data_IF_361581386276
#
_entry.id   IF_361581386276
#
_cell.length_a   1.000
_cell.length_b   1.000
_cell.length_c   1.000
_cell.angle_alpha   90.00
_cell.angle_beta   90.00
_cell.angle_gamma   90.00
#
_symmetry.space_group_name_H-M   'P 1'
#
loop_
_entity.id
_entity.type
_entity.pdbx_description
1 polymer ?
#
# COMPACT_ATOMS: atom_id res chain seq x y z
N UNK A 1 -4.01 -12.71 71.27
CA UNK A 1 -4.75 -14.00 71.24
C UNK A 1 -6.19 -13.51 70.91
N UNK A 2 -6.88 -12.64 70.90
CA UNK A 2 -8.03 -12.36 70.67
C UNK A 2 -8.20 -11.81 69.11
N UNK A 3 -6.94 -11.27 68.61
CA UNK A 3 -7.16 -10.92 67.33
C UNK A 3 -7.26 -11.97 66.44
N UNK A 4 -6.23 -13.19 66.84
CA UNK A 4 -6.24 -14.32 65.86
C UNK A 4 -7.29 -15.10 65.91
N UNK A 5 -8.16 -15.05 66.81
CA UNK A 5 -9.10 -16.54 66.91
C UNK A 5 -10.66 -15.38 66.06
N UNK A 6 -10.55 -14.18 66.34
CA UNK A 6 -11.56 -13.26 64.63
C UNK A 6 -11.12 -13.59 63.47
N UNK A 7 -9.79 -13.56 63.64
CA UNK A 7 -9.50 -13.59 61.98
C UNK A 7 -9.85 -15.20 61.41
N UNK A 8 -9.19 -15.82 62.49
CA UNK A 8 -9.45 -17.59 62.07
C UNK A 8 -10.97 -18.08 61.66
N UNK A 9 -11.49 -17.39 62.24
CA UNK A 9 -13.33 -17.22 62.15
C UNK A 9 -13.87 -16.78 61.27
N UNK A 10 -13.09 -15.86 60.64
CA UNK A 10 -13.61 -15.06 59.13
C UNK A 10 -12.92 -15.79 58.43
N UNK A 11 -11.82 -16.64 58.14
CA UNK A 11 -10.99 -16.89 56.96
C UNK A 11 -11.18 -18.82 56.98
N UNK A 12 -12.38 -19.15 58.00
CA UNK A 12 -12.29 -20.70 58.26
C UNK A 12 -12.78 -21.22 56.49
N UNK A 13 -13.77 -20.66 56.22
CA UNK A 13 -14.42 -21.47 54.80
C UNK A 13 -13.39 -21.59 54.25
N UNK A 14 -12.01 -20.48 53.86
CA UNK A 14 -10.48 -21.11 52.77
C UNK A 14 -9.83 -21.71 53.54
N UNK A 15 -9.47 -21.51 54.66
CA UNK A 15 -8.59 -22.31 55.43
C UNK A 15 -9.20 -24.06 55.93
N UNK A 16 -10.35 -24.00 55.58
CA UNK A 16 -10.79 -25.52 55.62
C UNK A 16 -11.52 -26.03 54.39
N UNK A 17 -11.41 -25.27 53.12
CA UNK A 17 -11.82 -25.55 51.90
C UNK A 17 -11.22 -27.15 51.61
N UNK A 18 -12.42 -28.03 50.74
CA UNK A 18 -11.91 -29.03 50.15
C UNK A 18 -10.87 -29.47 49.40
N UNK A 19 -10.56 -28.58 48.50
CA UNK A 19 -9.71 -28.52 47.31
C UNK A 19 -8.32 -28.33 47.63
N UNK A 20 -8.14 -27.79 49.13
CA UNK A 20 -7.18 -27.39 49.39
C UNK A 20 -6.14 -28.28 50.39
N UNK A 21 -4.71 -28.37 50.37
CA UNK A 21 -3.86 -29.10 50.91
C UNK A 21 -4.43 -28.96 52.74
N UNK A 22 -5.17 -30.00 53.59
CA UNK A 22 -5.23 -28.92 54.91
C UNK A 22 -3.99 -28.98 55.79
N UNK A 23 -4.24 -28.11 56.36
CA UNK A 23 -3.49 -27.82 57.66
C UNK A 23 -3.13 -28.04 58.88
N UNK A 24 -2.89 -29.03 59.22
CA UNK A 24 -2.65 -30.01 60.52
C UNK A 24 -2.50 -29.45 61.75
N UNK A 25 -1.30 -28.37 61.77
CA UNK A 25 -1.11 -27.57 62.97
C UNK A 25 -1.63 -26.54 63.24
N UNK A 26 -2.61 -26.56 64.22
CA UNK A 26 -3.29 -25.24 65.20
C UNK A 26 -2.08 -24.20 64.85
N UNK A 27 -1.19 -23.87 64.79
CA UNK A 27 -0.28 -22.45 64.94
C UNK A 27 0.18 -22.52 63.66
N UNK A 28 0.35 -23.19 62.63
CA UNK A 28 0.31 -22.69 61.06
C UNK A 28 -0.93 -22.22 60.57
N UNK A 29 -2.39 -22.69 61.34
CA UNK A 29 -3.36 -22.36 60.34
C UNK A 29 -3.40 -20.75 61.10
N UNK A 30 -3.15 -20.47 62.17
CA UNK A 30 -3.25 -18.95 63.08
C UNK A 30 -2.43 -18.20 62.34
N UNK A 31 -1.60 -18.69 61.93
CA UNK A 31 -0.45 -18.16 61.07
C UNK A 31 -1.16 -17.62 59.56
N UNK A 32 -1.23 -18.50 58.97
CA UNK A 32 -2.19 -18.23 57.86
C UNK A 32 -2.71 -17.47 57.85
N UNK A 33 -3.65 -17.26 58.93
CA UNK A 33 -5.23 -16.87 58.75
C UNK A 33 -5.02 -15.04 58.81
N UNK A 34 -3.83 -14.94 59.77
CA UNK A 34 -3.39 -13.89 60.03
C UNK A 34 -2.95 -13.29 59.28
N UNK A 35 -2.05 -13.86 57.88
CA UNK A 35 -1.13 -13.39 56.67
C UNK A 35 -1.83 -13.58 55.28
N UNK A 36 -3.61 -14.36 55.63
CA UNK A 36 -4.19 -13.47 54.87
C UNK A 36 -5.27 -12.70 55.33
N UNK A 37 -5.60 -12.07 56.81
CA UNK A 37 -6.10 -10.94 56.80
C UNK A 37 -5.17 -9.44 56.79
N UNK A 38 -3.82 -9.97 56.85
CA UNK A 38 -2.71 -9.09 56.37
C UNK A 38 -2.36 -8.72 54.98
N UNK A 39 -3.03 -9.65 54.28
CA UNK A 39 -2.87 -9.42 52.60
C UNK A 39 -4.41 -8.89 52.18
N UNK A 40 -5.35 -9.02 52.95
CA UNK A 40 -6.91 -8.24 52.48
C UNK A 40 -6.49 -6.84 52.97
N UNK A 41 -6.18 -6.64 54.02
CA UNK A 41 -5.51 -5.08 54.46
C UNK A 41 -4.88 -4.84 53.75
N UNK A 42 -3.55 -5.28 53.00
CA UNK A 42 -2.86 -4.80 52.23
C UNK A 42 -3.72 -4.50 50.80
N UNK A 43 -4.75 -5.08 50.55
CA UNK A 43 -5.34 -4.91 48.94
C UNK A 43 -6.29 -3.74 49.55
N UNK A 44 -6.69 -3.93 50.87
CA UNK A 44 -7.76 -2.39 50.89
C UNK A 44 -6.88 -1.26 50.90
N UNK A 45 -6.10 -1.53 51.84
CA UNK A 45 -4.74 0.24 51.93
C UNK A 45 -4.61 0.81 50.29
N UNK A 46 -4.18 -0.36 50.03
CA UNK A 46 -3.56 -0.52 48.52
C UNK A 46 -4.91 0.32 47.41
N UNK A 47 -5.90 -0.06 47.62
CA UNK A 47 -7.52 0.53 47.01
C UNK A 47 -7.74 1.81 47.40
N UNK A 48 -7.39 2.52 48.71
CA UNK A 48 -7.99 3.24 49.33
C UNK A 48 -6.91 4.24 48.91
N UNK A 49 -5.24 3.94 48.47
CA UNK A 49 -4.42 4.64 48.19
C UNK A 49 -4.42 5.27 46.99
N UNK A 50 -5.70 4.19 46.12
CA UNK A 50 -6.43 4.42 44.62
C UNK A 50 -7.31 5.65 44.65
N UNK A 51 -7.87 6.21 45.97
CA UNK A 51 -9.04 7.82 45.60
C UNK A 51 -8.03 8.84 45.64
N UNK A 52 -7.54 9.21 44.67
CA UNK A 52 -7.74 10.84 44.32
C UNK A 52 -8.49 11.33 43.81
N UNK A 53 -9.09 11.86 44.50
CA UNK A 53 -10.14 13.00 44.52
C UNK A 53 -11.27 12.33 43.25
N UNK A 54 -12.15 11.98 43.82
CA UNK A 54 -13.69 11.31 42.79
C UNK A 54 -14.16 12.40 41.74
N UNK A 55 -14.38 12.22 40.70
CA UNK A 55 -14.83 12.53 39.40
C UNK A 55 -15.47 13.57 39.65
N UNK A 56 -15.98 14.85 39.15
CA UNK A 56 -16.91 15.64 39.64
C UNK A 56 -18.62 14.77 39.09
N UNK A 57 -18.59 13.53 38.22
CA UNK A 57 -19.71 13.44 37.81
C UNK A 57 -20.47 12.10 38.24
N UNK A 58 -20.25 11.78 39.62
CA UNK A 58 -20.84 10.58 40.25
C UNK A 58 -22.09 11.83 41.23
N UNK A 59 -22.98 11.52 40.46
CA UNK A 59 -24.00 11.87 40.77
C UNK A 59 -25.25 10.48 41.49
N UNK A 60 -24.72 9.91 42.19
CA UNK A 60 -25.25 8.74 42.91
C UNK A 60 -24.96 8.81 44.11
N UNK A 61 -24.95 9.73 44.90
CA UNK A 61 -24.93 9.51 46.65
C UNK A 61 -26.07 9.10 47.66
N UNK A 62 -26.20 7.71 48.56
CA UNK A 62 -27.22 7.79 49.07
C UNK A 62 -26.51 6.78 49.90
N UNK A 63 -26.62 7.15 51.43
CA UNK A 63 -26.41 6.58 52.76
C UNK A 63 -25.75 4.74 53.11
N UNK A 64 -24.54 4.46 52.84
CA UNK A 64 -24.21 3.37 53.91
C UNK A 64 -24.31 2.02 53.45
N UNK A 65 -24.51 1.82 51.86
CA UNK A 65 -24.58 0.29 51.09
C UNK A 65 -23.56 0.70 50.21
N UNK A 66 -22.39 -0.19 51.50
CA UNK A 66 -21.43 -0.88 50.11
C UNK A 66 -21.73 -1.57 48.68
N UNK A 67 -21.63 -0.71 47.93
CA UNK A 67 -22.81 -1.36 46.59
C UNK A 67 -21.35 -2.75 45.76
N UNK A 68 -22.18 -3.61 45.42
CA UNK A 68 -20.78 -4.49 44.79
C UNK A 68 -20.06 -3.81 43.95
N UNK A 69 -18.88 -4.34 43.33
CA UNK A 69 -17.78 -3.80 42.30
C UNK A 69 -19.13 -3.70 40.92
N UNK A 70 -18.96 -2.86 40.21
CA UNK A 70 -19.87 -2.95 38.74
C UNK A 70 -18.98 -4.37 37.93
N UNK A 71 -20.05 -5.23 37.80
CA UNK A 71 -19.39 -5.85 36.35
C UNK A 71 -19.09 -5.34 35.60
N UNK A 72 -18.01 -4.94 34.96
CA UNK A 72 -17.10 -4.60 34.02
C UNK A 72 -17.24 -5.22 32.74
N UNK A 73 -18.25 -4.43 32.21
CA UNK A 73 -18.82 -4.52 30.60
C UNK A 73 -17.37 -4.87 29.79
N UNK A 74 -16.72 -5.52 28.83
CA UNK A 74 -15.25 -6.11 28.19
C UNK A 74 -15.23 -4.74 27.37
N UNK A 75 -14.03 -4.69 27.58
CA UNK A 75 -13.63 -3.56 26.80
C UNK A 75 -13.98 -3.40 24.89
N UNK A 76 -14.20 -2.21 24.50
CA UNK A 76 -13.99 -2.84 22.67
C UNK A 76 -12.99 -1.86 22.54
N UNK A 77 -12.06 -2.69 20.96
CA UNK A 77 -11.22 -2.60 20.27
C UNK A 77 -11.75 -1.87 19.23
N UNK A 78 -11.12 -1.58 18.36
CA UNK A 78 -11.00 -0.32 17.37
C UNK A 78 -10.91 -2.07 16.61
N UNK A 79 -11.43 -1.98 15.55
CA UNK A 79 -11.47 -3.22 14.18
C UNK A 79 -9.87 -2.85 13.49
N UNK A 80 -8.79 -3.63 13.10
CA UNK A 80 -8.03 -3.06 12.44
C UNK A 80 -8.37 -2.95 10.47
N UNK A 81 -7.93 -2.35 10.28
CA UNK A 81 -7.89 -2.25 8.51
C UNK A 81 -6.83 -3.13 8.25
N UNK A 82 -7.16 -4.33 6.82
CA UNK A 82 -6.50 -4.63 6.14
C UNK A 82 -5.00 -3.80 5.12
N UNK A 83 -4.43 -4.56 5.01
CA UNK A 83 -3.26 -4.25 4.35
C UNK A 83 -3.47 -4.66 3.00
N UNK A 84 -2.91 -3.55 2.07
CA UNK A 84 -2.83 -3.78 0.81
C UNK A 84 -1.46 -3.56 -0.40
N UNK A 85 -0.81 -3.10 0.35
CA UNK A 85 0.72 -2.30 -0.45
C UNK A 85 1.86 -3.44 -0.95
N UNK A 86 1.76 -4.88 -0.05
CA UNK A 86 2.27 -6.01 -1.12
C UNK A 86 1.32 -6.55 -2.13
N UNK A 87 0.28 -6.36 -2.25
CA UNK A 87 -0.09 -6.96 -3.95
C UNK A 87 -0.10 -5.56 -4.77
N UNK A 88 0.11 -4.54 -4.54
CA UNK A 88 0.16 -3.24 -5.79
C UNK A 88 1.53 -2.65 -5.76
N UNK A 89 2.22 -3.14 -5.21
CA UNK A 89 3.75 -2.80 -5.09
C UNK A 89 4.76 -4.24 -5.17
N UNK A 90 5.77 -4.40 -5.92
CA UNK A 90 6.63 -5.30 -6.22
C UNK A 90 7.35 -5.37 -4.48
N UNK A 91 8.12 -6.36 -4.09
CA UNK A 91 8.56 -6.66 -3.07
C UNK A 91 9.97 -7.20 -3.10
N UNK A 92 10.98 -6.32 -2.75
CA UNK A 92 12.64 -6.65 -3.13
C UNK A 92 13.09 -7.04 -2.19
N UNK A 93 13.30 -8.13 -1.05
CA UNK A 93 13.71 -7.85 0.28
C UNK A 93 15.75 -7.56 0.01
N UNK A 94 16.32 -6.50 0.45
CA UNK A 94 17.72 -6.24 0.69
C UNK A 94 18.61 -7.47 2.21
N UNK A 95 19.73 -7.79 1.35
CA UNK A 95 20.58 -7.85 2.41
C UNK A 95 21.49 -7.16 2.90
N UNK A 96 21.59 -6.35 2.53
CA UNK A 96 22.38 -5.03 2.82
C UNK A 96 21.96 -3.57 2.92
N UNK A 97 22.12 -2.45 3.82
CA UNK A 97 21.52 -1.35 3.67
C UNK A 97 21.37 -0.29 2.67
N UNK A 98 21.90 -0.62 1.21
CA UNK A 98 22.26 -0.49 -0.23
C UNK A 98 21.45 -1.45 -0.82
N UNK A 99 20.61 -1.40 -1.84
CA UNK A 99 20.47 -2.32 -2.59
C UNK A 99 20.37 -1.67 -4.09
N UNK A 100 20.89 -2.78 -5.21
CA UNK A 100 20.87 -2.25 -6.69
C UNK A 100 19.97 -2.87 -6.77
N UNK A 101 19.48 -2.33 -7.94
CA UNK A 101 18.65 -2.75 -8.87
C UNK A 101 19.18 -2.77 -10.80
N UNK A 102 19.66 -3.60 -11.02
CA UNK A 102 19.65 -3.18 -12.61
C UNK A 102 18.49 -3.67 -13.78
N UNK A 103 19.05 -2.35 -14.60
CA UNK A 103 17.72 -3.15 -15.92
C UNK A 103 18.76 -2.67 -17.53
N UNK A 104 18.31 -3.47 -18.39
CA UNK A 104 19.10 -3.76 -19.12
C UNK A 104 18.46 -3.13 -20.27
N UNK A 105 19.07 -2.51 -21.10
CA UNK A 105 17.69 -1.22 -22.40
C UNK A 105 18.43 -1.82 -23.69
N UNK A 106 17.90 -2.09 -24.60
CA UNK A 106 18.33 -2.19 -25.75
C UNK A 106 18.28 -1.01 -26.73
N UNK A 107 19.93 -1.07 -27.29
CA UNK A 107 20.01 0.49 -28.20
C UNK A 107 20.06 0.21 -29.73
N UNK A 108 19.41 1.30 -30.36
CA UNK A 108 19.91 1.50 -31.38
C UNK A 108 22.06 2.35 -31.90
N UNK A 109 22.33 1.60 -32.85
CA UNK A 109 23.40 2.32 -33.05
C UNK A 109 24.73 2.05 -32.06
N UNK A 110 26.07 2.25 -32.35
CA UNK A 110 26.78 2.50 -31.02
C UNK A 110 27.21 3.41 -30.08
N UNK A 111 26.42 4.30 -29.69
CA UNK A 111 26.20 5.23 -28.79
C UNK A 111 25.65 5.05 -27.45
N UNK A 112 27.06 4.47 -26.40
CA UNK A 112 26.16 4.38 -25.18
C UNK A 112 26.18 5.49 -23.59
N UNK A 113 26.68 6.78 -24.64
CA UNK A 113 26.90 7.87 -23.66
C UNK A 113 24.81 8.27 -23.47
N UNK A 114 24.28 8.48 -22.22
CA UNK A 114 23.48 9.43 -21.29
C UNK A 114 23.03 10.43 -22.02
N UNK A 115 21.78 10.25 -22.49
CA UNK A 115 21.13 11.47 -23.46
C UNK A 115 21.12 11.22 -24.19
N UNK A 116 20.20 10.96 -25.19
CA UNK A 116 20.20 11.05 -26.70
C UNK A 116 19.97 9.34 -27.82
N UNK A 117 19.92 8.36 -26.96
CA UNK A 117 20.28 7.23 -27.14
C UNK A 117 18.71 7.03 -27.80
N UNK A 118 18.13 5.99 -28.44
CA UNK A 118 16.99 5.24 -29.11
C UNK A 118 17.15 3.92 -29.06
N UNK A 119 16.55 3.86 -27.52
CA UNK A 119 15.84 2.34 -27.22
C UNK A 119 14.77 1.44 -27.83
N UNK A 120 15.70 0.62 -28.52
CA UNK A 120 15.24 -0.58 -29.18
C UNK A 120 14.23 -1.35 -28.48
N UNK A 121 13.20 -1.65 -28.98
CA UNK A 121 12.04 -3.33 -28.42
C UNK A 121 11.32 -2.08 -26.95
N UNK A 122 11.22 -0.78 -27.18
CA UNK A 122 10.26 -0.03 -26.34
C UNK A 122 9.36 0.91 -26.87
N UNK A 123 9.95 1.42 -27.60
CA UNK A 123 9.70 2.41 -29.19
C UNK A 123 8.94 1.31 -29.70
N UNK A 124 8.15 1.76 -30.94
CA UNK A 124 8.03 0.96 -32.48
C UNK A 124 8.80 1.19 -32.82
N UNK A 125 9.29 -0.23 -33.64
CA UNK A 125 10.42 -0.42 -33.93
C UNK A 125 10.64 0.47 -35.70
N UNK A 126 11.59 0.67 -35.57
CA UNK A 126 12.00 1.54 -37.05
C UNK A 126 12.25 0.70 -37.83
N UNK A 127 11.57 0.82 -39.01
CA UNK A 127 11.47 -0.35 -39.80
C UNK A 127 12.52 -0.03 -41.33
N UNK A 128 12.82 0.83 -41.22
CA UNK A 128 14.40 1.13 -42.16
C UNK A 128 15.62 0.89 -41.76
N UNK A 129 15.80 0.35 -40.23
CA UNK A 129 16.70 0.61 -39.46
C UNK A 129 18.01 -0.12 -40.06
N UNK A 130 17.48 -1.22 -40.27
CA UNK A 130 18.14 -2.77 -40.69
C UNK A 130 18.67 -2.32 -42.15
N UNK A 131 18.14 -1.60 -42.81
CA UNK A 131 17.73 -0.65 -44.50
C UNK A 131 18.84 0.19 -45.12
N UNK A 132 18.14 0.84 -43.84
CA UNK A 132 18.29 2.81 -44.09
C UNK A 132 19.59 3.11 -43.95
N UNK A 133 21.05 2.87 -44.05
CA UNK A 133 22.17 3.38 -43.68
C UNK A 133 22.48 3.50 -45.34
N UNK A 134 22.08 3.46 -46.34
CA UNK A 134 21.63 3.58 -47.76
C UNK A 134 20.87 4.15 -49.04
N UNK A 135 20.58 5.06 -48.71
CA UNK A 135 20.09 6.21 -49.78
C UNK A 135 21.30 7.13 -49.94
N UNK A 136 21.68 6.92 -51.57
CA UNK A 136 22.74 7.71 -51.63
C UNK A 136 22.99 9.50 -51.71
N UNK A 137 21.93 10.09 -50.67
CA UNK A 137 21.36 11.40 -50.86
C UNK A 137 21.55 11.99 -49.34
N UNK A 138 21.30 11.11 -48.02
CA UNK A 138 21.66 11.31 -46.73
C UNK A 138 20.22 12.27 -46.53
N UNK A 139 19.71 12.19 -47.32
CA UNK A 139 17.98 12.28 -46.77
C UNK A 139 17.16 11.70 -45.84
N UNK A 140 16.55 11.62 -44.90
CA UNK A 140 15.43 10.93 -44.56
C UNK A 140 14.43 10.36 -45.48
N UNK A 141 14.39 8.90 -46.08
CA UNK A 141 13.92 8.57 -47.30
C UNK A 141 12.53 9.28 -46.94
N UNK A 142 11.79 9.36 -48.10
CA UNK A 142 10.68 10.49 -48.58
C UNK A 142 9.69 8.93 -49.34
N UNK A 143 8.64 8.80 -48.65
CA UNK A 143 7.52 7.81 -49.71
C UNK A 143 7.52 8.52 -51.40
N UNK A 144 6.79 7.88 -52.29
CA UNK A 144 6.61 8.11 -53.28
C UNK A 144 6.20 9.34 -53.43
N UNK A 145 5.38 9.79 -52.68
CA UNK A 145 4.99 11.10 -52.65
C UNK A 145 5.78 11.99 -51.96
N UNK A 146 6.59 11.88 -51.37
CA UNK A 146 7.77 13.45 -50.81
C UNK A 146 7.39 13.09 -49.45
N UNK A 147 7.27 12.38 -48.70
CA UNK A 147 6.46 12.53 -47.10
C UNK A 147 7.36 12.17 -46.30
N UNK A 148 8.39 12.63 -45.25
CA UNK A 148 9.58 12.20 -44.31
C UNK A 148 8.66 11.24 -43.36
N UNK A 149 9.77 9.84 -43.41
CA UNK A 149 8.78 8.88 -42.90
C UNK A 149 9.14 9.33 -41.01
N UNK A 150 8.23 10.00 -40.72
CA UNK A 150 7.88 10.48 -39.33
C UNK A 150 6.86 11.25 -38.86
N UNK A 151 5.30 11.13 -40.30
CA UNK A 151 4.19 11.99 -39.31
C UNK A 151 2.98 10.76 -39.31
N UNK A 152 2.87 9.91 -38.48
CA UNK A 152 1.70 9.77 -37.50
C UNK A 152 2.30 8.19 -36.76
N UNK A 153 1.64 8.30 -35.33
CA UNK A 153 1.63 7.52 -34.91
C UNK A 153 0.68 6.07 -34.88
N UNK A 154 -0.47 6.32 -35.37
CA UNK A 154 -2.08 6.02 -35.92
C UNK A 154 -2.35 5.65 -37.41
N UNK A 155 -2.19 4.33 -37.37
CA UNK A 155 -2.66 4.03 -38.93
C UNK A 155 -3.58 4.62 -39.23
N UNK A 156 -5.00 4.77 -38.37
CA UNK A 156 -6.04 5.88 -38.94
C UNK A 156 -5.73 7.13 -39.44
N UNK A 157 -4.77 8.23 -39.29
CA UNK A 157 -4.02 9.42 -39.76
C UNK A 157 -3.36 9.31 -40.90
N UNK A 158 -3.36 10.12 -41.94
CA UNK A 158 -2.69 10.02 -42.88
C UNK A 158 -1.76 10.45 -42.79
N UNK A 159 -0.40 9.54 -43.49
CA UNK A 159 0.42 9.99 -43.33
C UNK A 159 1.45 8.85 -42.38
N UNK A 160 0.86 7.97 -42.43
CA UNK A 160 1.29 6.65 -41.34
C UNK A 160 1.94 5.59 -42.47
N UNK A 161 3.63 5.74 -43.05
CA UNK A 161 4.78 5.75 -43.76
C UNK A 161 5.45 4.55 -43.44
N UNK A 162 5.33 3.56 -44.20
CA UNK A 162 6.81 2.13 -43.69
C UNK A 162 8.34 2.56 -44.48
N UNK A 163 9.30 1.93 -44.02
CA UNK A 163 10.81 1.50 -44.24
C UNK A 163 10.82 0.63 -45.63
N UNK A 164 11.34 1.00 -46.47
CA UNK A 164 11.53 0.29 -47.24
C UNK A 164 12.93 -0.96 -46.67
N UNK A 165 13.03 -2.50 -47.31
CA UNK A 165 14.35 -3.28 -47.93
C UNK A 165 15.46 -2.41 -48.54
N UNK A 166 16.77 -3.04 -48.43
CA UNK A 166 18.01 -2.42 -48.68
C UNK A 166 18.08 -3.04 -50.39
N UNK A 167 18.79 -2.77 -51.59
CA UNK A 167 18.46 -3.31 -52.90
C UNK A 167 19.78 -4.33 -53.06
N UNK A 168 19.88 -5.13 -53.54
CA UNK A 168 20.76 -6.25 -53.74
C UNK A 168 22.36 -5.82 -53.56
N UNK A 169 22.39 -4.96 -54.61
CA UNK A 169 23.92 -4.30 -55.31
C UNK A 169 24.24 -3.48 -53.81
N UNK A 170 23.36 -2.78 -53.25
CA UNK A 170 24.05 -1.91 -51.62
C UNK A 170 23.74 -2.82 -50.82
N UNK A 171 23.27 -4.43 -50.64
CA UNK A 171 23.77 -5.13 -49.32
C UNK A 171 24.95 -6.39 -49.87
N UNK A 172 25.24 -6.37 -51.31
CA UNK A 172 26.70 -6.79 -51.61
C UNK A 172 27.83 -5.70 -51.40
N UNK A 173 27.76 -4.62 -51.41
CA UNK A 173 28.92 -4.09 -50.93
C UNK A 173 28.91 -3.27 -49.19
N UNK A 174 28.04 -3.80 -48.24
CA UNK A 174 27.75 -3.56 -47.01
C UNK A 174 29.33 -4.08 -46.49
N UNK A 175 30.15 -3.66 -45.66
CA UNK A 175 30.86 -3.55 -44.90
C UNK A 175 32.41 -3.35 -45.54
N UNK A 176 32.29 -2.72 -46.79
CA UNK A 176 33.61 -2.36 -47.33
C UNK A 176 34.55 -1.09 -47.38
N UNK A 177 33.34 -0.02 -46.94
CA UNK A 177 33.76 1.49 -46.76
C UNK A 177 33.47 1.80 -45.96
N UNK A 178 33.57 3.62 -45.45
CA UNK A 178 33.43 4.16 -44.33
C UNK A 178 31.89 4.61 -44.59
N UNK A 179 30.82 4.32 -45.64
CA UNK A 179 29.52 4.86 -46.15
C UNK A 179 28.65 3.85 -45.97
N UNK A 180 29.21 2.07 -46.22
CA UNK A 180 28.49 0.72 -46.29
C UNK A 180 28.35 0.01 -44.97
N UNK A 181 28.58 0.76 -43.80
CA UNK A 181 28.53 0.13 -42.35
C UNK A 181 27.59 -0.88 -42.05
N UNK A 182 27.31 -2.01 -41.74
CA UNK A 182 26.39 -2.13 -40.72
C UNK A 182 25.70 -1.37 -39.91
N UNK A 183 24.37 -1.64 -40.32
CA UNK A 183 23.29 -0.69 -39.03
C UNK A 183 23.55 -1.78 -37.77
N UNK A 184 24.01 -1.13 -36.71
CA UNK A 184 24.78 -1.90 -35.30
C UNK A 184 23.55 -1.47 -34.23
N UNK A 185 23.73 -2.78 -33.23
CA UNK A 185 23.04 -2.76 -31.95
C UNK A 185 23.31 -2.79 -30.68
N UNK A 186 23.46 -2.28 -29.50
CA UNK A 186 24.46 -2.29 -29.01
C UNK A 186 22.95 -2.38 -27.49
N UNK A 187 23.34 -2.72 -26.07
CA UNK A 187 22.51 -2.55 -24.76
C UNK A 187 23.67 -1.83 -23.94
N UNK A 188 22.66 -1.06 -23.17
CA UNK A 188 23.24 -0.55 -21.65
C UNK A 188 22.70 -1.28 -20.52
N UNK A 189 23.23 -1.16 -19.32
CA UNK A 189 22.82 -1.59 -18.30
C UNK A 189 22.98 -0.58 -17.67
N UNK A 190 21.89 -0.11 -16.63
CA UNK A 190 21.48 1.05 -16.04
C UNK A 190 21.34 0.65 -14.47
N UNK A 191 21.36 0.69 -13.55
CA UNK A 191 21.71 0.52 -12.25
C UNK A 191 20.80 2.05 -11.62
N UNK A 192 20.30 1.48 -10.70
CA UNK A 192 19.40 2.45 -9.49
C UNK A 192 20.11 1.79 -7.96
N UNK A 193 20.43 2.64 -7.32
CA UNK A 193 20.85 2.54 -6.07
C UNK A 193 18.98 2.83 -4.65
N UNK A 194 19.05 1.66 -4.54
CA UNK A 194 17.96 1.61 -3.29
C UNK A 194 18.76 2.38 -1.82
N UNK A 195 17.83 2.78 -0.76
CA UNK A 195 18.98 3.25 -0.07
C UNK A 195 17.67 2.44 1.49
N UNK A 196 17.71 1.63 2.61
CA UNK A 196 16.94 1.62 3.92
C UNK A 196 16.82 3.04 4.45
N UNK A 197 15.98 3.39 4.79
CA UNK A 197 15.10 4.10 5.51
C UNK A 197 14.92 3.49 6.77
N UNK A 198 14.44 4.08 7.99
CA UNK A 198 14.26 3.82 9.40
C UNK A 198 12.66 4.19 9.85
N UNK A 199 11.84 3.54 10.38
CA UNK A 199 10.70 3.82 11.07
C UNK A 199 11.25 3.39 12.63
N UNK A 200 11.14 3.96 13.90
CA UNK A 200 10.43 3.40 14.80
C UNK A 200 9.36 4.12 15.77
N UNK A 201 9.05 3.63 16.35
CA UNK A 201 8.41 3.88 17.91
C UNK A 201 8.60 3.34 19.15
N UNK A 202 8.04 3.83 19.62
CA UNK A 202 8.63 4.14 21.95
C UNK A 202 7.32 3.68 22.04
N UNK A 203 6.98 3.45 23.43
CA UNK A 203 5.95 3.45 24.12
C UNK A 203 6.79 3.43 25.43
N UNK A 204 6.37 4.21 26.84
CA UNK A 204 6.60 3.71 27.97
C UNK A 204 5.68 3.66 28.94
N UNK A 205 5.20 3.01 29.70
CA UNK A 205 4.27 2.41 30.86
C UNK A 205 5.15 2.66 31.67
N UNK A 206 3.97 2.95 33.01
CA UNK A 206 4.20 2.81 34.54
C UNK A 206 4.19 1.59 34.96
N UNK A 207 4.91 0.96 36.42
CA UNK A 207 4.65 0.09 36.56
C UNK A 207 3.12 0.15 36.95
N UNK A 208 2.99 1.20 37.70
CA UNK A 208 1.86 1.46 38.74
C UNK A 208 0.62 1.14 37.45
N UNK A 209 0.17 2.10 36.37
CA UNK A 209 -0.36 1.75 35.54
C UNK A 209 -0.60 0.22 34.92
N UNK A 210 0.69 -0.30 34.79
CA UNK A 210 0.29 -2.07 34.68
C UNK A 210 -0.10 -2.90 35.38
N UNK A 211 -0.37 -2.40 36.58
CA UNK A 211 -0.81 -2.87 37.67
C UNK A 211 -1.76 -2.92 38.17
N UNK A 212 -2.48 -1.29 37.84
CA UNK A 212 -3.76 -0.97 37.64
C UNK A 212 -4.62 -1.69 36.87
N UNK A 213 -4.07 -1.46 35.28
CA UNK A 213 -4.85 -2.38 33.97
C UNK A 213 -5.14 -3.94 34.10
N UNK A 214 -4.17 -4.73 34.72
CA UNK A 214 -3.65 -5.77 35.43
C UNK A 214 -4.83 -6.11 36.20
N UNK A 215 -5.20 -5.12 37.36
CA UNK A 215 -5.95 -5.54 38.85
C UNK A 215 -7.51 -5.31 38.47
N UNK A 216 -7.63 -4.45 37.69
CA UNK A 216 -8.92 -4.00 36.74
C UNK A 216 -9.66 -4.69 35.57
N UNK A 217 -8.87 -4.89 34.83
CA UNK A 217 -9.03 -5.09 33.62
C UNK A 217 -8.82 -6.23 32.55
N UNK A 218 -7.74 -6.66 33.95
CA UNK A 218 -7.03 -8.73 33.36
C UNK A 218 -6.26 -8.35 32.33
N UNK A 219 -5.53 -6.88 31.61
CA UNK A 219 -5.25 -7.29 30.21
C UNK A 219 -3.53 -6.91 30.91
N UNK A 220 -2.97 -6.82 29.97
CA UNK A 220 -1.34 -7.23 30.11
C UNK A 220 -1.09 -6.00 29.45
N UNK A 221 -0.38 -4.70 30.18
CA UNK A 221 -0.14 -3.55 29.39
C UNK A 221 0.83 -3.13 28.33
N UNK A 222 2.04 -4.49 28.92
CA UNK A 222 3.03 -4.49 27.53
C UNK A 222 2.71 -5.10 26.31
N UNK A 223 2.13 -6.14 26.33
CA UNK A 223 1.30 -7.17 25.17
C UNK A 223 0.32 -5.81 24.61
N UNK A 224 -0.51 -5.14 24.97
CA UNK A 224 -1.30 -4.64 24.25
C UNK A 224 -0.65 -3.01 23.54
N UNK A 225 -0.22 -2.48 24.58
CA UNK A 225 1.36 -1.63 23.86
C UNK A 225 1.98 -1.65 22.76
N UNK A 226 2.64 -3.32 22.46
CA UNK A 226 3.52 -3.88 21.78
C UNK A 226 2.43 -4.20 20.76
N UNK A 227 1.19 -4.64 20.81
CA UNK A 227 0.63 -4.74 19.47
C UNK A 227 0.23 -3.48 18.90
N UNK A 228 -0.64 -2.20 19.93
CA UNK A 228 -0.08 -1.12 19.09
C UNK A 228 0.72 -0.20 18.33
N UNK A 229 2.10 -0.58 18.60
CA UNK A 229 3.36 -0.14 17.95
C UNK A 229 3.85 -0.85 16.67
N UNK A 230 3.54 -2.27 17.41
CA UNK A 230 4.03 -2.86 15.89
C UNK A 230 2.97 -2.76 14.63
N UNK A 231 1.65 -2.60 15.56
CA UNK A 231 0.39 -2.15 13.80
C UNK A 231 0.83 -1.34 13.48
N UNK A 232 0.81 -0.01 14.09
CA UNK A 232 0.95 1.19 13.52
C UNK A 232 1.73 1.30 13.04
N UNK A 233 3.33 1.13 13.23
CA UNK A 233 4.19 0.92 12.23
C UNK A 233 3.61 0.06 10.59
N UNK A 234 3.69 -0.84 10.74
CA UNK A 234 2.77 -1.44 9.07
C UNK A 234 1.55 -0.64 8.81
N UNK A 235 0.68 0.09 9.46
CA UNK A 235 0.01 0.96 8.95
C UNK A 235 0.54 2.07 8.18
N UNK A 236 1.49 2.72 8.72
CA UNK A 236 1.99 3.48 8.59
C UNK A 236 2.86 3.35 6.68
N UNK A 237 3.43 1.95 6.61
CA UNK A 237 4.05 1.32 5.50
C UNK A 237 3.40 1.49 4.37
N UNK A 238 2.45 0.81 4.63
CA UNK A 238 1.46 0.25 4.06
C UNK A 238 0.32 1.87 3.72
N UNK A 239 0.34 2.75 4.23
CA UNK A 239 -0.25 4.36 4.08
C UNK A 239 0.88 4.87 3.03
N UNK A 240 1.95 4.49 3.70
CA UNK A 240 3.15 4.90 2.71
C UNK A 240 3.14 4.95 1.31
N UNK A 241 3.13 3.18 0.82
CA UNK A 241 2.76 3.15 -0.30
C UNK A 241 1.52 3.34 -1.26
N UNK A 242 0.91 2.84 -0.46
CA UNK A 242 -0.81 3.48 -1.50
C UNK A 242 -0.76 4.73 -1.44
N UNK A 243 -0.50 5.77 -1.04
CA UNK A 243 -0.16 7.60 -1.03
C UNK A 243 0.99 7.52 -2.23
N UNK A 244 2.27 7.31 -2.27
CA UNK A 244 3.15 7.43 -3.40
C UNK A 244 2.75 7.16 -4.63
N UNK A 245 1.88 5.88 -4.69
CA UNK A 245 0.99 5.64 -6.09
C UNK A 245 0.17 6.84 -6.30
N UNK A 246 -0.90 7.19 -5.40
CA UNK A 246 -1.15 8.18 -5.98
C UNK A 246 -0.69 10.00 -6.36
N UNK A 247 0.40 9.89 -6.35
CA UNK A 247 1.66 10.41 -6.07
C UNK A 247 2.33 10.62 -7.71
N UNK A 248 2.87 9.75 -7.63
CA UNK A 248 3.55 9.67 -8.72
C UNK A 248 2.60 8.75 -10.30
N UNK A 249 1.52 8.37 -9.79
CA UNK A 249 0.83 7.76 -10.80
C UNK A 249 0.21 9.15 -12.23
N UNK A 250 0.58 8.50 -13.64
CA UNK A 250 0.54 9.31 -14.70
C UNK A 250 -0.83 9.54 -14.70
N UNK A 251 -1.36 10.89 -15.12
CA UNK A 251 -2.97 11.43 -15.41
C UNK A 251 -3.80 10.19 -15.82
N UNK A 252 -4.75 9.60 -16.11
CA UNK A 252 -5.60 8.25 -16.86
C UNK A 252 -6.40 9.68 -17.48
N UNK A 253 -7.46 8.88 -17.81
CA UNK A 253 -8.35 10.55 -18.69
C UNK A 253 -7.97 11.07 -19.70
N UNK A 254 -7.35 10.85 -20.04
CA UNK A 254 -6.29 11.41 -21.66
C UNK A 254 -6.87 11.92 -21.75
N UNK A 255 -8.04 11.19 -22.89
CA UNK A 255 -8.81 11.80 -24.02
C UNK A 255 -10.79 12.14 -23.47
N UNK A 256 -10.32 12.71 -22.35
CA UNK A 256 -11.90 13.35 -22.09
C UNK A 256 -11.74 14.86 -21.96
N UNK A 257 -13.24 15.22 -22.05
CA UNK A 257 -13.04 16.97 -21.74
C UNK A 257 -11.98 18.08 -21.45
N UNK A 258 -11.86 16.95 -20.13
CA UNK A 258 -10.43 17.54 -19.08
C UNK A 258 -9.46 16.39 -18.96
N UNK A 259 -8.35 16.25 -19.21
CA UNK A 259 -7.57 15.59 -19.13
C UNK A 259 -7.46 15.15 -17.74
N UNK A 260 -7.45 13.84 -17.50
CA UNK A 260 -7.01 13.47 -15.30
C UNK A 260 -8.27 13.43 -15.27
N UNK A 261 -9.64 14.10 -15.62
CA UNK A 261 -10.82 14.06 -15.14
C UNK A 261 -11.56 13.56 -15.92
N UNK A 262 -12.68 12.35 -15.04
CA UNK A 262 -13.86 12.00 -15.72
C UNK A 262 -15.17 12.33 -15.18
N UNK A 263 -15.83 13.58 -15.96
CA UNK A 263 -16.90 14.02 -15.78
C UNK A 263 -18.54 12.88 -16.68
N UNK A 264 -19.19 12.44 -15.43
CA UNK A 264 -20.27 11.87 -15.79
C UNK A 264 -21.29 12.43 -17.05
N UNK A 265 -21.45 13.69 -16.73
CA UNK A 265 -22.43 14.45 -17.34
C UNK A 265 -21.63 14.84 -18.67
N UNK A 266 -20.53 14.55 -19.01
CA UNK A 266 -20.09 15.70 -20.11
C UNK A 266 -19.12 14.03 -20.75
N UNK A 267 -18.34 13.54 -20.39
CA UNK A 267 -17.73 12.43 -20.90
C UNK A 267 -18.34 10.88 -20.87
N UNK A 268 -19.54 11.16 -20.42
CA UNK A 268 -20.41 9.92 -20.45
C UNK A 268 -21.79 10.29 -21.40
N UNK A 269 -22.49 9.68 -22.13
CA UNK A 269 -23.58 10.25 -23.00
C UNK A 269 -24.94 9.56 -22.59
N UNK A 270 -24.72 8.79 -21.49
CA UNK A 270 -25.52 8.12 -21.03
C UNK A 270 -27.08 9.08 -20.15
N UNK A 271 -28.56 8.73 -20.53
CA UNK A 271 -29.24 8.98 -20.34
C UNK A 271 -29.74 8.69 -18.43
N UNK A 272 -29.49 7.80 -18.42
CA UNK A 272 -29.82 6.85 -16.86
C UNK A 272 -28.26 6.65 -16.30
N UNK A 273 -28.44 6.93 -15.01
CA UNK A 273 -26.95 6.77 -14.02
C UNK A 273 -26.12 5.46 -14.71
N UNK A 274 -27.04 4.24 -14.30
CA UNK A 274 -26.48 2.98 -15.05
C UNK A 274 -25.51 3.03 -16.37
N UNK A 275 -26.05 3.85 -17.29
CA UNK A 275 -25.55 4.15 -18.76
C UNK A 275 -24.02 4.82 -18.43
N UNK A 276 -24.27 5.46 -17.73
CA UNK A 276 -23.33 6.42 -17.04
C UNK A 276 -22.20 6.02 -16.52
N UNK A 277 -22.29 5.17 -15.25
CA UNK A 277 -21.83 4.20 -14.83
C UNK A 277 -20.91 3.20 -15.89
N UNK A 278 -21.43 2.45 -16.68
CA UNK A 278 -21.13 1.46 -17.51
C UNK A 278 -19.64 2.85 -18.62
N UNK A 279 -20.08 3.69 -18.66
CA UNK A 279 -19.29 4.59 -19.54
C UNK A 279 -18.03 4.95 -18.70
N UNK A 280 -18.57 5.23 -17.37
CA UNK A 280 -17.14 4.90 -16.27
C UNK A 280 -16.07 3.85 -16.45
N UNK A 281 -16.67 2.74 -16.48
CA UNK A 281 -15.93 1.29 -16.63
C UNK A 281 -15.32 0.73 -17.91
N UNK A 282 -15.70 1.45 -19.03
CA UNK A 282 -14.70 1.91 -20.54
C UNK A 282 -14.10 2.24 -20.10
N UNK A 283 -14.03 3.83 -19.79
CA UNK A 283 -12.83 4.66 -19.34
C UNK A 283 -11.70 3.78 -18.24
N UNK A 284 -12.10 3.12 -17.86
CA UNK A 284 -10.96 2.73 -17.05
C UNK A 284 -10.30 1.28 -17.88
N UNK A 285 -11.08 0.80 -18.24
CA UNK A 285 -10.47 -0.45 -19.57
C UNK A 285 -9.59 0.39 -20.22
N UNK A 286 -9.85 1.43 -21.31
CA UNK A 286 -9.19 2.57 -21.42
C UNK A 286 -7.78 2.92 -21.13
N UNK A 287 -8.19 3.43 -19.48
CA UNK A 287 -7.01 3.64 -18.78
C UNK A 287 -5.81 1.96 -18.55
N UNK A 288 -6.77 1.32 -18.30
CA UNK A 288 -5.75 0.12 -18.48
C UNK A 288 -5.29 -0.38 -19.75
N UNK A 289 -5.79 -0.24 -20.63
CA UNK A 289 -4.99 -0.20 -22.35
C UNK A 289 -3.82 0.82 -22.13
N UNK A 290 -3.69 1.85 -21.85
CA UNK A 290 -2.99 3.04 -22.30
C UNK A 290 -1.64 2.46 -20.91
N UNK A 291 -2.22 2.26 -19.89
CA UNK A 291 -0.96 1.47 -19.27
C UNK A 291 -0.02 0.39 -20.12
N UNK A 292 -0.85 -1.04 -21.08
CA UNK A 292 -0.16 -1.39 -21.34
C UNK A 292 0.67 -1.25 -22.93
N UNK A 293 -0.19 0.26 -23.33
CA UNK A 293 0.88 0.12 -24.30
C UNK A 293 2.40 1.01 -23.64
N UNK A 294 2.44 1.90 -22.76
CA UNK A 294 3.30 2.81 -22.23
C UNK A 294 4.39 1.63 -21.66
N UNK A 295 3.84 0.58 -20.92
CA UNK A 295 4.67 -0.19 -20.14
C UNK A 295 5.13 -1.01 -21.20
N UNK A 296 4.47 -1.84 -22.19
CA UNK A 296 4.71 -2.56 -23.12
C UNK A 296 5.10 -4.19 -22.18
N UNK A 297 3.97 -3.96 -20.81
CA UNK A 297 4.39 -5.65 -20.19
C UNK A 297 2.44 -6.21 -19.92
N UNK A 298 1.76 -5.45 -19.90
CA UNK A 298 0.33 -5.79 -19.74
C UNK A 298 -0.37 -4.69 -19.58
N UNK A 299 -1.86 -4.78 -19.72
CA UNK A 299 -2.85 -4.05 -19.70
C UNK A 299 -2.69 -4.11 -17.85
N UNK A 300 -3.69 -2.77 -17.01
CA UNK A 300 -4.14 -2.41 -15.95
C UNK A 300 -4.39 -3.60 -15.51
N UNK A 301 -4.73 -4.23 -13.89
CA UNK A 301 -4.89 -5.37 -13.51
C UNK A 301 -5.42 -4.99 -12.07
N UNK A 302 -4.75 -4.29 -11.38
CA UNK A 302 -6.45 -3.91 -10.40
C UNK A 302 -6.29 -2.31 -10.41
N UNK A 303 -7.28 -1.48 -9.62
CA UNK A 303 -8.06 -0.24 -9.62
C UNK A 303 -7.84 -0.29 -8.11
N UNK A 304 -7.50 0.92 -7.45
CA UNK A 304 -7.77 1.75 -6.46
C UNK A 304 -8.76 2.42 -6.24
N UNK A 305 -9.88 2.81 -5.60
CA UNK A 305 -11.07 3.81 -5.98
C UNK A 305 -11.43 3.75 -4.46
N UNK A 306 -12.46 5.33 -4.71
CA UNK A 306 -13.30 5.47 -3.19
C UNK A 306 -14.46 4.75 -3.47
N UNK A 307 -15.13 4.40 -2.23
CA UNK A 307 -16.20 3.25 -2.31
C UNK A 307 -17.25 3.76 -3.07
N UNK A 308 -18.03 4.76 -3.35
CA UNK A 308 -18.77 5.79 -3.97
C UNK A 308 -18.33 4.69 -5.33
N UNK A 309 -17.20 5.16 -5.78
CA UNK A 309 -16.74 4.56 -7.54
C UNK A 309 -16.92 3.16 -7.48
N UNK A 310 -16.28 1.98 -6.55
CA UNK A 310 -16.34 1.01 -6.34
C UNK A 310 -17.93 0.32 -6.41
N UNK A 311 -18.63 1.23 -5.42
CA UNK A 311 -20.59 1.21 -5.32
C UNK A 311 -21.16 1.25 -7.02
N UNK A 312 -20.39 2.51 -7.38
CA UNK A 312 -20.82 2.65 -9.07
C UNK A 312 -20.54 1.68 -10.09
N UNK A 313 -19.76 0.89 -9.74
CA UNK A 313 -18.98 -0.03 -10.88
C UNK A 313 -19.53 -1.56 -10.54
N UNK A 314 -19.88 -1.76 -8.95
CA UNK A 314 -20.89 -3.12 -8.63
C UNK A 314 -22.53 -2.90 -9.55
N UNK A 315 -23.14 -1.59 -9.47
CA UNK A 315 -23.99 -1.00 -10.10
C UNK A 315 -24.16 -1.03 -11.63
N UNK A 316 -22.96 -0.69 -12.26
CA UNK A 316 -22.79 -1.10 -13.74
C UNK A 316 -23.05 -2.24 -14.32
N UNK A 317 -22.88 -3.13 -13.20
CA UNK A 317 -23.21 -4.56 -13.77
C UNK A 317 -24.71 -5.11 -13.53
N UNK A 318 -25.79 -4.49 -13.18
CA UNK A 318 -26.72 -4.99 -12.77
C UNK A 318 -28.11 -4.66 -14.02
N UNK A 319 -27.28 -4.25 -14.87
CA UNK A 319 -28.82 -4.05 -16.35
C UNK A 319 -27.94 -4.76 -17.41
N UNK A 320 -27.96 -6.16 -17.44
CA UNK A 320 -27.54 -6.86 -18.65
C UNK A 320 -28.43 -7.00 -19.52
N UNK A 321 -28.51 -7.06 -20.70
CA UNK A 321 -28.96 -7.69 -21.55
C UNK A 321 -28.67 -9.08 -22.45
N UNK A 322 -28.64 -9.86 -21.65
CA UNK A 322 -27.41 -11.52 -22.24
C UNK A 322 -26.71 -11.19 -23.19
N UNK A 323 -25.66 -11.78 -23.06
CA UNK A 323 -24.85 -12.44 -21.89
C UNK A 323 -23.92 -11.24 -20.92
N UNK A 324 -24.37 -12.25 -19.77
CA UNK A 324 -24.65 -11.41 -18.27
C UNK A 324 -22.81 -10.87 -17.97
N UNK A 325 -22.23 -9.87 -17.83
CA UNK A 325 -20.90 -9.14 -17.16
C UNK A 325 -21.26 -9.78 -15.74
N UNK A 326 -20.56 -10.50 -15.12
CA UNK A 326 -20.22 -10.73 -13.75
C UNK A 326 -19.73 -10.26 -12.92
N UNK A 327 -19.95 -8.95 -12.25
CA UNK A 327 -19.70 -8.16 -11.38
C UNK A 327 -20.10 -8.04 -9.74
N UNK A 328 -19.48 -9.75 -9.64
CA UNK A 328 -19.62 -9.43 -7.82
C UNK A 328 -18.97 -8.87 -7.22
N UNK A 329 -19.06 -7.45 -7.04
CA UNK A 329 -18.36 -7.11 -6.03
C UNK A 329 -18.72 -6.69 -4.06
N UNK A 330 -18.35 -7.07 -3.48
CA UNK A 330 -18.74 -7.10 -1.68
C UNK A 330 -17.88 -5.34 -1.32
N UNK A 331 -18.39 -4.33 -1.52
CA UNK A 331 -18.57 -2.75 -1.11
C UNK A 331 -18.84 -2.72 0.31
N UNK A 332 -17.71 -2.68 0.90
CA UNK A 332 -17.68 -2.30 2.53
C UNK A 332 -16.47 -1.63 3.25
N UNK A 333 -16.56 -0.75 3.26
CA UNK A 333 -15.17 0.10 4.04
C UNK A 333 -14.75 -0.35 5.38
N UNK A 334 -15.55 -1.26 6.25
CA UNK A 334 -15.37 -1.95 7.28
C UNK A 334 -14.36 -2.96 7.73
N UNK A 335 -14.33 -3.77 6.67
CA UNK A 335 -14.49 -5.11 6.53
C UNK A 335 -13.05 -5.79 5.87
N UNK A 336 -13.26 -5.73 4.12
CA UNK A 336 -12.41 -6.08 3.27
C UNK A 336 -11.96 -4.79 2.66
N UNK A 337 -10.58 -4.76 1.98
CA UNK A 337 -10.36 -3.46 0.97
C UNK A 337 -10.36 -4.34 -0.22
N UNK A 338 -10.26 -5.23 -0.06
CA UNK A 338 -10.60 -5.82 -1.56
C UNK A 338 -11.93 -6.09 -1.77
N UNK A 339 -12.61 -5.69 -2.97
CA UNK A 339 -13.83 -5.92 -3.24
C UNK A 339 -14.15 -6.80 -3.61
N UNK A 340 -13.35 -7.25 -4.73
CA UNK A 340 -13.50 -8.41 -5.60
C UNK A 340 -12.64 -8.17 -7.14
N UNK A 341 -13.37 -8.70 -8.03
CA UNK A 341 -12.70 -8.49 -9.43
C UNK A 341 -14.06 -8.25 -10.48
N UNK A 342 -13.98 -6.92 -11.62
CA UNK A 342 -14.44 -6.84 -12.52
C UNK A 342 -13.76 -7.72 -13.63
N UNK A 343 -14.86 -8.20 -14.34
CA UNK A 343 -14.84 -9.08 -15.56
C UNK A 343 -13.42 -10.25 -15.39
N UNK A 344 -13.71 -10.94 -14.31
CA UNK A 344 -12.59 -11.86 -14.00
C UNK A 344 -10.99 -11.26 -13.82
N UNK A 345 -10.68 -10.15 -14.30
CA UNK A 345 -9.42 -9.54 -14.67
C UNK A 345 -9.10 -8.76 -14.06
N UNK A 346 -9.85 -7.48 -13.41
CA UNK A 346 -9.26 -6.58 -12.65
C UNK A 346 -9.59 -6.29 -11.25
N UNK A 347 -8.53 -6.56 -10.57
CA UNK A 347 -8.98 -6.74 -8.97
C UNK A 347 -9.14 -5.36 -8.62
N UNK A 348 -10.10 -5.11 -7.50
CA UNK A 348 -10.96 -3.92 -7.27
C UNK A 348 -10.39 -3.81 -5.67
N UNK A 349 -9.49 -2.94 -5.34
CA UNK A 349 -9.36 -2.18 -3.86
C UNK A 349 -10.39 -1.16 -3.72
N UNK A 350 -10.69 -0.95 -2.24
CA UNK A 350 -11.58 0.38 -1.74
C UNK A 350 -10.16 1.24 -0.97
N UNK A 351 -9.73 2.23 -1.01
CA UNK A 351 -8.97 2.86 0.35
C UNK A 351 -9.93 3.69 0.88
N UNK A 352 -10.19 2.74 2.34
CA UNK A 352 -10.94 3.62 3.56
C UNK A 352 -10.95 4.88 4.22
N UNK A 353 -9.41 5.26 3.23
CA UNK A 353 -9.36 6.67 3.55
C UNK A 353 -9.18 7.82 2.59
N UNK A 354 -9.89 7.65 1.86
CA UNK A 354 -10.39 8.42 0.66
C UNK A 354 -11.49 9.66 1.49
N UNK A 355 -10.85 10.69 1.56
CA UNK A 355 -11.80 11.66 2.56
C UNK A 355 -12.87 12.01 1.57
N UNK A 356 -13.85 11.02 1.38
CA UNK A 356 -14.94 11.30 0.07
C UNK A 356 -16.39 10.64 0.23
N UNK A 357 -16.55 10.27 1.86
CA UNK A 357 -17.80 10.60 2.52
C UNK A 357 -18.38 11.80 2.25
N UNK A 358 -19.55 12.51 1.05
CA UNK A 358 -19.84 13.57 1.13
C UNK A 358 -18.61 14.18 -0.15
N UNK A 359 -18.24 13.94 -0.90
CA UNK A 359 -16.98 14.79 -1.43
C UNK A 359 -17.39 14.80 -2.84
N UNK A 360 -17.80 15.75 -3.65
CA UNK A 360 -18.55 15.81 -4.96
C UNK A 360 -16.95 15.32 -5.94
N UNK A 361 -16.01 15.33 -5.41
CA UNK A 361 -14.99 14.44 -6.08
C UNK A 361 -14.44 13.39 -5.41
N UNK A 362 -14.61 12.23 -6.80
CA UNK A 362 -14.15 10.99 -6.31
C UNK A 362 -13.05 10.77 -6.91
N UNK A 363 -12.29 9.71 -6.58
CA UNK A 363 -10.89 8.98 -7.69
C UNK A 363 -10.85 7.53 -7.79
N UNK A 364 -10.24 7.35 -9.03
CA UNK A 364 -9.76 5.77 -9.03
C UNK A 364 -8.42 6.05 -9.68
N UNK A 365 -7.47 4.69 -9.43
CA UNK A 365 -6.32 4.93 -10.18
C UNK A 365 -5.87 3.15 -10.47
N UNK A 366 -5.92 2.98 -11.78
CA UNK A 366 -5.60 2.07 -12.08
C UNK A 366 -4.43 1.92 -12.28
N UNK A 367 -3.24 0.26 -11.82
CA UNK A 367 -2.61 -0.11 -12.00
C UNK A 367 -2.31 -1.54 -12.60
N UNK A 368 -1.12 -1.73 -12.74
CA UNK A 368 -0.06 -2.86 -13.35
C UNK A 368 1.46 -3.66 -12.45
N UNK A 369 0.34 -4.41 -12.01
CA UNK A 369 1.58 -5.35 -11.35
C UNK A 369 1.44 -6.92 -11.80
N UNK A 370 2.76 -7.35 -12.40
CA UNK A 370 3.26 -8.60 -13.95
C UNK A 370 2.91 -9.53 -12.23
N UNK A 371 3.06 -10.94 -12.58
CA UNK A 371 2.98 -11.82 -11.66
C UNK A 371 4.61 -12.17 -11.12
N UNK A 372 5.65 -11.33 -11.68
CA UNK A 372 7.02 -11.12 -10.60
C UNK A 372 7.26 -10.43 -10.17
N UNK A 373 7.84 -10.45 -9.32
CA UNK A 373 8.21 -9.42 -7.78
C UNK A 373 8.98 -8.27 -9.04
N UNK A 374 9.52 -8.19 -9.78
CA UNK A 374 10.37 -7.66 -10.71
C UNK A 374 9.66 -6.60 -11.71
N UNK A 375 7.91 -6.93 -12.06
CA UNK A 375 7.30 -6.10 -13.10
C UNK A 375 6.76 -5.24 -11.94
N UNK A 376 6.75 -4.37 -11.47
CA UNK A 376 6.02 -3.76 -10.44
C UNK A 376 6.39 -2.22 -10.77
N UNK A 377 5.82 -0.99 -10.87
CA UNK A 377 5.63 0.67 -11.21
C UNK A 377 6.85 0.90 -9.77
N UNK A 378 6.23 0.28 -8.55
CA UNK A 378 7.47 0.70 -7.45
C UNK A 378 7.79 -0.72 -6.83
N UNK A 379 9.08 -0.50 -5.92
CA UNK A 379 9.31 -1.74 -4.99
C UNK A 379 9.36 -0.94 -4.24
N UNK A 380 8.79 -2.23 -2.94
CA UNK A 380 9.10 -1.98 -1.58
C UNK A 380 10.15 -2.74 -1.25
N UNK A 381 11.40 -2.62 -0.79
CA UNK A 381 12.37 -3.10 -0.32
C UNK A 381 12.79 -3.52 1.41
N UNK A 382 11.73 -4.23 2.03
CA UNK A 382 12.37 -4.57 3.52
C UNK A 382 13.63 -5.03 3.49
N UNK A 383 14.62 -4.12 4.49
CA UNK A 383 15.80 -4.98 4.83
C UNK A 383 16.04 -5.58 6.24
N UNK A 384 15.55 -4.55 7.26
CA UNK A 384 15.49 -4.92 8.66
C UNK A 384 14.11 -5.17 9.00
N UNK A 385 13.10 -6.28 9.26
CA UNK A 385 12.27 -6.60 10.01
C UNK A 385 11.93 -6.04 11.54
N UNK A 386 10.62 -5.82 11.56
CA UNK A 386 10.15 -5.11 12.81
C UNK A 386 10.43 -5.98 14.29
N UNK A 387 11.66 -4.46 14.71
CA UNK A 387 12.63 -5.35 15.64
C UNK A 387 12.07 -5.17 16.73
N UNK A 388 11.74 -5.79 17.87
CA UNK A 388 11.60 -5.09 19.23
C UNK A 388 12.72 -5.08 20.11
N UNK A 389 12.58 -3.68 20.83
CA UNK A 389 13.51 -3.51 21.92
C UNK A 389 13.00 -3.37 23.05
N UNK A 390 13.63 -3.52 24.19
CA UNK A 390 13.15 -3.74 25.69
C UNK A 390 14.47 -2.88 26.46
N UNK A 391 14.11 -1.87 27.23
CA UNK A 391 14.99 -1.79 28.01
C UNK A 391 13.85 -0.87 29.46
N UNK A 392 15.16 -0.72 30.99
CA UNK A 392 14.56 -0.25 31.94
C UNK A 392 15.00 1.08 31.69
N UNK A 393 13.91 2.05 32.31
CA UNK A 393 15.10 3.70 32.70
C UNK A 393 15.95 3.16 34.16
N UNK A 394 16.97 3.93 33.68
CA UNK A 394 17.81 3.54 34.81
C UNK A 394 17.39 4.67 36.12
N UNK A 395 16.98 6.06 35.82
CA UNK A 395 16.53 6.91 36.63
C UNK A 395 15.27 6.20 37.36
N UNK A 396 14.66 6.41 36.38
CA UNK A 396 12.61 6.06 36.93
C UNK A 396 12.22 4.52 37.30
N UNK A 397 13.35 3.39 37.02
CA UNK A 397 13.02 2.17 36.76
C UNK A 397 11.76 1.66 36.11
N UNK A 398 11.13 2.56 35.09
CA UNK A 398 10.42 2.76 34.43
C UNK A 398 10.33 2.00 33.36
N UNK A 399 9.35 0.76 32.78
CA UNK A 399 10.24 0.10 31.50
C UNK A 399 9.67 1.04 30.08
N UNK A 400 10.35 0.62 29.22
CA UNK A 400 10.11 1.29 27.84
C UNK A 400 10.49 0.10 26.74
N UNK A 401 9.16 0.39 25.89
CA UNK A 401 9.03 -0.62 25.07
C UNK A 401 9.27 0.03 23.61
N UNK A 402 10.01 -0.22 22.09
CA UNK A 402 9.64 -0.16 21.17
C UNK A 402 10.24 -0.68 19.74
N UNK A 403 10.32 -0.09 18.82
CA UNK A 403 9.95 -1.46 17.59
C UNK A 403 10.41 -0.36 16.79
N UNK A 404 11.95 -1.21 16.04
CA UNK A 404 12.35 -0.15 14.64
C UNK A 404 12.00 -1.17 13.71
N UNK A 405 12.42 -0.24 12.59
CA UNK A 405 12.62 -1.52 11.07
C UNK A 405 12.87 -0.71 10.27
N UNK A 406 13.50 -1.36 8.89
CA UNK A 406 14.65 -0.90 7.62
C UNK A 406 14.20 -1.30 6.68
N UNK A 407 13.41 -0.06 6.15
CA UNK A 407 13.22 -0.74 4.50
C UNK A 407 13.50 0.52 3.20
N UNK A 408 13.73 -0.14 2.39
CA UNK A 408 13.54 1.36 0.79
C UNK A 408 12.44 1.12 0.05
N UNK A 409 12.62 2.43 -0.67
CA UNK A 409 11.35 1.90 -1.54
C UNK A 409 11.83 3.11 -2.84
N UNK A 410 11.78 2.52 -4.15
CA UNK A 410 12.60 3.15 -5.74
C UNK A 410 11.63 2.68 -6.12
N UNK A 411 11.15 3.42 -7.38
CA UNK A 411 10.88 3.49 -8.50
C UNK A 411 11.55 2.68 -9.59
N UNK A 412 10.41 1.91 -10.83
CA UNK A 412 11.78 0.79 -11.18
C UNK A 412 12.32 1.40 -12.18
N UNK A 413 13.06 0.79 -12.85
CA UNK A 413 14.23 1.55 -13.42
C UNK A 413 14.02 1.83 -14.63
N UNK A 414 12.58 1.44 -15.29
CA UNK A 414 12.27 2.37 -16.76
C UNK A 414 11.29 2.85 -16.55
N UNK A 415 11.03 3.55 -15.53
CA UNK A 415 10.03 5.09 -15.01
C UNK A 415 11.25 5.98 -15.05
N UNK A 416 11.06 7.12 -16.28
CA UNK A 416 12.46 7.81 -16.59
C UNK A 416 11.72 9.24 -16.02
N UNK A 417 12.50 9.68 -15.38
CA UNK A 417 12.53 11.52 -15.05
C UNK A 417 12.19 12.50 -15.86
N UNK A 418 12.32 12.05 -17.14
CA UNK A 418 12.19 13.09 -18.70
C UNK A 418 11.65 11.74 -19.56
N UNK A 419 10.97 12.30 -21.27
CA UNK A 419 11.67 11.02 -22.33
C UNK A 419 12.77 10.88 -22.93
N UNK A 420 13.93 9.65 -23.01
CA UNK A 420 14.72 9.19 -22.65
C UNK A 420 16.04 10.41 -21.73
N UNK A 421 15.48 10.66 -20.63
CA UNK A 421 16.40 10.63 -19.49
C UNK A 421 16.71 9.47 -18.71
N UNK A 422 17.14 10.13 -17.66
CA UNK A 422 17.77 8.91 -16.29
C UNK A 422 16.52 8.71 -15.90
N UNK A 423 16.81 7.75 -14.88
CA UNK A 423 15.94 6.71 -14.19
C UNK A 423 15.13 7.73 -12.98
N UNK A 424 13.64 7.75 -12.36
CA UNK A 424 13.20 8.61 -11.64
C UNK A 424 13.70 7.97 -10.00
N UNK A 425 13.84 7.16 -9.96
CA UNK A 425 14.90 6.33 -8.63
C UNK A 425 14.03 6.79 -7.48
N UNK A 426 14.72 7.53 -6.66
CA UNK A 426 14.01 8.06 -5.08
C UNK A 426 13.25 8.93 -5.27
N UNK A 427 13.30 10.18 -6.47
CA UNK A 427 12.88 11.34 -6.25
C UNK A 427 11.40 11.20 -6.34
N UNK A 428 11.09 10.30 -7.15
CA UNK A 428 9.46 9.73 -6.89
C UNK A 428 8.73 10.91 -7.78
N UNK A 429 8.95 11.15 -8.71
CA UNK A 429 8.73 12.49 -9.82
C UNK A 429 6.88 12.62 -9.99
N UNK A 430 5.81 13.99 -9.33
CA UNK A 430 4.75 13.40 -9.34
C UNK A 430 4.28 13.16 -10.63
N UNK A 431 3.08 12.31 -11.39
CA UNK A 431 2.98 11.89 -12.72
C UNK A 431 3.60 11.33 -14.01
N UNK A 432 4.35 10.85 -13.41
CA UNK A 432 5.45 10.08 -14.25
C UNK A 432 5.12 8.44 -14.34
N UNK A 433 4.74 7.52 -13.51
CA UNK A 433 5.08 6.41 -13.63
C UNK A 433 3.92 5.59 -14.36
N UNK A 434 4.23 5.33 -15.19
CA UNK A 434 3.71 4.95 -16.30
C UNK A 434 2.51 3.42 -16.32
N UNK A 435 3.61 2.60 -14.70
CA UNK A 435 2.57 1.52 -14.27
C UNK A 435 1.29 1.96 -13.67
N UNK A 436 0.98 3.18 -13.71
CA UNK A 436 -0.40 3.62 -12.72
C UNK A 436 -0.86 4.26 -13.34
N UNK A 437 -2.43 4.87 -13.84
CA UNK A 437 -3.02 6.14 -13.96
C UNK A 437 -3.60 6.62 -13.10
N UNK A 438 -3.80 7.67 -12.45
CA UNK A 438 -4.72 8.49 -11.14
C UNK A 438 -5.66 9.49 -12.48
N UNK A 439 -7.32 9.32 -12.08
CA UNK A 439 -8.13 9.97 -12.42
C UNK A 439 -9.21 10.44 -11.63
N UNK A 440 -9.35 11.44 -11.64
CA UNK A 440 -10.35 12.12 -10.74
C UNK A 440 -12.14 11.77 -11.78
N UNK A 441 -13.06 11.37 -10.13
CA UNK A 441 -14.22 11.42 -11.03
C UNK A 441 -14.96 12.66 -10.63
N UNK A 442 -16.13 12.76 -11.08
CA UNK A 442 -16.92 14.58 -10.69
C UNK A 442 -18.14 14.06 -11.20
N UNK A 443 -19.34 14.46 -10.71
CA UNK A 443 -20.56 14.09 -10.99
C UNK A 443 -21.45 12.78 -10.79
N UNK A 444 -20.89 11.86 -9.90
CA UNK A 444 -21.17 10.75 -9.94
C UNK A 444 -22.44 10.70 -9.18
N UNK A 445 -23.36 11.43 -8.51
CA UNK A 445 -24.66 11.48 -7.88
C UNK A 445 -25.14 12.66 -8.96
#
# INVERSE_FOLDING_TARGET
MYLSESAMKKWDPILEHPDLPKIDQSYRKQVTAVLLENQEKALQEEKQMLSEVAPANNSFASAGVDRYDPILIGLVRRAMPNLIAYDIAGVQPMTGPTGLIFAMRSLYGNNRTDGGYTEALFNEANTNFAAGAHSALGNAMTDANGETFATGNNPADAGYAQGNAMTTAFAEALGDEANNAFGQMSFSIDKTTVTARTRALKAEYTLELAQDLKAVHGLDAETELSNILSQEIMFEINREVVRKIYIVAKAGSSDTAVPGTFNLDVDSNGRWSVERFKGLLYNIERDANHIGQDTRRGKGNFVLCSSDVASALSMAGVLDYAPALQSNLNVDDTGNTFAGTINGRLRVYIDPYSANLGAANQFYTVGYKGTSPYDAGIFYCPYVPLQMVRAVDPDSFQPKIGFKTRYGMIANPYVLSSAGGASDADAFTAQRNQYYRFSKVVNLM
#
